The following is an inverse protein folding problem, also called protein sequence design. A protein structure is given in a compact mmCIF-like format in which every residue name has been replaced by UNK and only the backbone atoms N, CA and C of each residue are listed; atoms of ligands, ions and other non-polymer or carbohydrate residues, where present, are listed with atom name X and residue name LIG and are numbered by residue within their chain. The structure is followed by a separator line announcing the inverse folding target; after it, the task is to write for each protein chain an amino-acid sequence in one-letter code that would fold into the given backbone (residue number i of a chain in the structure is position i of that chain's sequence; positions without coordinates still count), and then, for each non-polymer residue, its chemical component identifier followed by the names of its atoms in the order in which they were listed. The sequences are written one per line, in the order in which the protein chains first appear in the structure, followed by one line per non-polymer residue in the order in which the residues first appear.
data_IF_815338010512
#
_entry.id   IF_815338010512
#
_cell.length_a   1.000
_cell.length_b   1.000
_cell.length_c   1.000
_cell.angle_alpha   90.00
_cell.angle_beta   90.00
_cell.angle_gamma   90.00
#
_symmetry.space_group_name_H-M   'P 1'
#
loop_
_entity.id
_entity.type
_entity.pdbx_description
1 polymer ?
#
# COMPACT_ATOMS: atom_id res chain seq x y z
N UNK A 1 -15.52 7.47 -7.23
CA UNK A 1 -15.03 6.02 -6.43
C UNK A 1 -14.56 5.09 -6.52
N UNK A 2 -13.26 4.50 -6.38
CA UNK A 2 -13.16 3.31 -7.27
C UNK A 2 -13.28 1.81 -6.68
N UNK A 3 -13.86 1.59 -5.18
CA UNK A 3 -14.18 0.42 -4.97
C UNK A 3 -15.82 -0.10 -5.33
N UNK A 4 -16.37 1.03 -5.01
CA UNK A 4 -17.72 0.80 -5.49
C UNK A 4 -17.58 0.39 -7.47
N UNK A 5 -16.77 0.94 -7.73
CA UNK A 5 -16.64 0.24 -9.53
C UNK A 5 -15.61 -0.97 -9.81
N UNK A 6 -14.95 -1.40 -8.70
CA UNK A 6 -14.45 -2.04 -8.77
C UNK A 6 -15.39 -3.77 -8.10
N UNK A 7 -16.06 -3.61 -7.49
CA UNK A 7 -17.74 -4.15 -7.12
C UNK A 7 -18.56 -4.48 -7.82
N UNK A 8 -19.03 -3.66 -9.08
CA UNK A 8 -20.07 -3.74 -9.85
C UNK A 8 -19.22 -4.11 -11.96
N UNK A 9 -17.93 -3.90 -11.63
CA UNK A 9 -16.86 -4.42 -12.89
C UNK A 9 -16.92 -5.52 -13.04
N UNK A 10 -17.29 -6.11 -13.95
CA UNK A 10 -17.49 -7.88 -14.48
C UNK A 10 -15.76 -8.10 -14.32
N UNK A 11 -15.72 -9.46 -13.65
CA UNK A 11 -14.49 -10.52 -13.60
C UNK A 11 -13.46 -10.12 -14.83
N UNK A 12 -13.88 -10.58 -16.50
CA UNK A 12 -12.78 -9.44 -17.07
C UNK A 12 -11.71 -8.84 -16.58
N UNK A 13 -12.68 -7.19 -16.68
CA UNK A 13 -11.67 -6.25 -16.98
C UNK A 13 -11.47 -6.00 -15.03
N UNK A 14 -11.91 -6.81 -14.14
CA UNK A 14 -11.02 -6.72 -13.17
C UNK A 14 -9.51 -7.80 -13.31
N UNK A 15 -9.95 -8.88 -13.38
CA UNK A 15 -8.69 -9.83 -14.27
C UNK A 15 -7.64 -8.76 -15.08
N UNK A 16 -8.12 -8.39 -15.96
CA UNK A 16 -7.63 -7.03 -16.95
C UNK A 16 -6.72 -6.15 -16.14
N UNK A 17 -7.62 -5.67 -15.25
CA UNK A 17 -6.64 -4.33 -14.63
C UNK A 17 -5.82 -4.89 -13.60
N UNK A 18 -6.04 -6.05 -12.56
CA UNK A 18 -4.65 -7.05 -12.14
C UNK A 18 -3.80 -7.32 -12.98
N UNK A 19 -3.60 -7.82 -13.66
CA UNK A 19 -2.70 -7.83 -15.07
C UNK A 19 -1.89 -7.11 -14.99
N UNK A 20 -2.85 -5.49 -15.41
CA UNK A 20 -1.72 -4.87 -15.81
C UNK A 20 -0.83 -4.09 -14.58
N UNK A 21 -1.52 -4.13 -13.08
CA UNK A 21 -0.86 -3.85 -12.15
C UNK A 21 0.39 -4.79 -11.97
N UNK A 22 0.45 -6.15 -12.13
CA UNK A 22 1.35 -7.53 -12.23
C UNK A 22 2.43 -7.21 -12.52
N UNK A 23 2.05 -6.05 -14.38
CA UNK A 23 3.27 -6.22 -15.14
C UNK A 23 3.74 -4.73 -15.23
N UNK A 24 3.30 -4.38 -14.44
CA UNK A 24 3.83 -2.32 -14.35
C UNK A 24 4.17 -2.78 -12.36
N UNK A 25 4.25 -3.60 -11.99
CA UNK A 25 4.63 -3.55 -10.35
C UNK A 25 5.50 -2.28 -9.73
N UNK A 26 6.66 -2.74 -10.61
CA UNK A 26 8.17 -2.13 -10.23
C UNK A 26 8.15 -0.62 -11.21
N UNK A 27 7.28 -0.61 -12.08
CA UNK A 27 7.04 0.47 -12.72
C UNK A 27 5.99 1.85 -12.15
N UNK A 28 5.22 2.05 -12.83
CA UNK A 28 4.04 2.89 -12.53
C UNK A 28 2.98 2.56 -11.26
N UNK A 29 3.57 1.65 -10.86
CA UNK A 29 2.91 0.84 -9.39
C UNK A 29 3.86 0.93 -8.11
N UNK A 30 5.31 1.23 -9.22
CA UNK A 30 6.23 1.09 -7.98
C UNK A 30 5.85 2.04 -6.43
N UNK A 31 5.67 1.49 -5.60
CA UNK A 31 5.77 1.77 -4.12
C UNK A 31 6.87 2.43 -3.37
N UNK A 32 7.30 3.01 -2.92
CA UNK A 32 8.50 3.85 -2.43
C UNK A 32 8.08 4.28 -0.68
N UNK A 33 9.11 3.73 0.22
CA UNK A 33 8.56 3.89 1.43
C UNK A 33 9.73 4.35 2.05
N UNK A 34 9.30 5.26 3.28
CA UNK A 34 10.62 5.85 3.95
C UNK A 34 11.07 4.54 5.24
N UNK A 35 10.52 3.79 5.02
CA UNK A 35 10.97 2.89 6.24
C UNK A 35 10.17 1.46 6.40
N UNK A 36 10.93 0.15 6.61
CA UNK A 36 10.64 -0.85 7.32
C UNK A 36 10.03 -0.88 8.82
N UNK A 37 9.14 -1.44 9.60
CA UNK A 37 9.07 -1.58 10.68
C UNK A 37 7.95 -2.56 10.88
N UNK A 38 9.01 -3.10 11.92
CA UNK A 38 7.69 -4.20 12.71
C UNK A 38 6.89 -3.87 13.06
N UNK A 39 6.13 -5.15 13.91
CA UNK A 39 4.47 -4.93 14.24
C UNK A 39 5.10 -4.57 15.31
N UNK A 40 5.79 -4.89 16.28
CA UNK A 40 5.98 -4.48 17.78
C UNK A 40 6.77 -2.76 17.73
N UNK A 41 7.45 -2.54 16.62
CA UNK A 41 7.91 -1.24 16.71
C UNK A 41 6.95 -0.32 16.33
N UNK A 42 5.48 -0.17 15.44
CA UNK A 42 4.63 -0.28 14.73
C UNK A 42 3.39 0.20 15.89
N UNK A 43 3.56 -0.19 17.12
CA UNK A 43 3.12 -0.26 18.33
C UNK A 43 3.33 1.05 19.08
N UNK A 44 4.60 1.24 18.94
CA UNK A 44 5.64 2.57 19.85
C UNK A 44 4.69 3.72 19.95
N UNK A 45 4.94 4.61 20.56
CA UNK A 45 4.13 5.81 20.67
C UNK A 45 4.47 7.01 19.44
N UNK A 46 6.06 6.47 19.34
CA UNK A 46 6.95 7.20 18.30
C UNK A 46 6.22 7.02 17.01
N UNK A 47 6.52 5.67 16.42
CA UNK A 47 5.75 5.16 15.63
C UNK A 47 5.01 5.89 14.95
N UNK A 48 3.61 5.60 16.01
CA UNK A 48 2.29 5.61 15.90
C UNK A 48 2.32 7.55 15.34
N UNK A 49 3.13 8.27 16.08
CA UNK A 49 2.80 9.74 16.26
C UNK A 49 3.36 9.67 14.43
N UNK A 50 4.72 9.15 14.32
CA UNK A 50 5.17 9.45 12.95
C UNK A 50 4.41 8.76 11.74
N UNK A 51 3.98 8.02 11.30
CA UNK A 51 2.94 7.22 10.49
C UNK A 51 1.11 8.67 10.37
N UNK A 52 0.81 8.78 11.85
CA UNK A 52 -0.31 9.60 11.40
C UNK A 52 -0.35 10.42 11.43
N UNK A 53 0.93 11.49 11.37
CA UNK A 53 1.38 12.80 10.67
C UNK A 53 0.86 12.59 8.62
N UNK A 54 0.85 11.52 8.07
CA UNK A 54 0.41 11.32 6.71
C UNK A 54 1.07 12.27 5.90
N UNK A 55 2.30 12.78 6.12
CA UNK A 55 3.36 13.22 5.30
C UNK A 55 3.39 12.73 3.76
N UNK A 56 3.29 13.52 2.99
CA UNK A 56 3.68 13.15 1.69
C UNK A 56 4.69 12.79 1.39
N UNK A 57 4.76 11.49 0.58
CA UNK A 57 6.02 10.96 0.54
C UNK A 57 6.81 9.51 1.76
N UNK A 58 5.95 10.03 2.80
CA UNK A 58 6.53 9.16 3.89
C UNK A 58 5.54 7.92 4.60
N UNK A 59 5.69 6.67 3.23
CA UNK A 59 4.41 5.79 3.64
C UNK A 59 5.70 4.68 4.39
N UNK A 60 5.13 4.38 5.42
CA UNK A 60 5.80 3.00 6.26
C UNK A 60 5.51 1.74 5.74
N UNK A 61 6.24 0.69 5.87
CA UNK A 61 5.41 -0.71 5.15
C UNK A 61 6.46 -1.42 6.51
N UNK A 62 4.67 -2.01 7.02
CA UNK A 62 4.80 -3.28 8.34
C UNK A 62 5.40 -4.41 7.92
N UNK A 63 5.80 -5.11 8.66
CA UNK A 63 6.92 -6.42 8.03
C UNK A 63 6.38 -7.06 9.71
N UNK A 64 5.35 -8.53 9.71
CA UNK A 64 4.84 -8.07 10.85
C UNK A 64 5.60 -9.70 11.35
N UNK A 65 6.50 -10.74 10.76
CA UNK A 65 7.75 -11.12 11.01
C UNK A 65 9.26 -10.72 11.36
N UNK A 66 9.15 -9.56 11.22
CA UNK A 66 10.73 -8.80 11.32
C UNK A 66 11.24 -9.10 12.27
#
# INVERSE_FOLDING_TARGET
MLFPFLQSAAPEVTARMRARVRDKLTTTFASQYKARISLKDALTRDAVMTYNARRTGEKYLLVPNG
#
